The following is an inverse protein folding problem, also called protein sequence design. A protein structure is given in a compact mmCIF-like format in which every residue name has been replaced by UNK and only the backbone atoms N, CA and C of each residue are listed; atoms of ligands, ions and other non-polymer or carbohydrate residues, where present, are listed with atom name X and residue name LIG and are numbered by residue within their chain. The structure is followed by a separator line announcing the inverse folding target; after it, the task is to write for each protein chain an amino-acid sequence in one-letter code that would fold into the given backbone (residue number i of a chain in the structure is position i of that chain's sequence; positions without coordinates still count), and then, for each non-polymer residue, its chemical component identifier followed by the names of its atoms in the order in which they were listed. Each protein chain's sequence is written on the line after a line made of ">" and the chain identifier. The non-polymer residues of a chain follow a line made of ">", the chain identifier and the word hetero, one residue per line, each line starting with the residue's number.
data_IF_398110994344
#
_entry.id   IF_398110994344
#
_cell.length_a   1.000
_cell.length_b   1.000
_cell.length_c   1.000
_cell.angle_alpha   90.00
_cell.angle_beta   90.00
_cell.angle_gamma   90.00
#
_symmetry.space_group_name_H-M   'P 1'
#
loop_
_entity.id
_entity.type
_entity.pdbx_description
1 polymer ?
#
# COMPACT_ATOMS: atom_id res chain seq x y z
N UNK A 1 -36.41 67.00 -30.33
CA UNK A 1 -35.72 68.63 -30.26
C UNK A 1 -35.07 68.16 -30.91
N UNK A 2 -35.02 69.05 -31.61
CA UNK A 2 -34.10 69.87 -32.89
C UNK A 2 -32.78 70.00 -33.12
N UNK A 3 -32.56 69.87 -33.91
CA UNK A 3 -32.14 70.77 -35.24
C UNK A 3 -30.58 70.83 -34.84
N UNK A 4 -29.86 70.90 -35.40
CA UNK A 4 -29.44 71.72 -37.38
C UNK A 4 -28.07 71.48 -37.18
N UNK A 5 -27.47 71.06 -38.62
CA UNK A 5 -26.97 72.12 -40.27
C UNK A 5 -26.15 72.66 -40.04
N UNK A 6 -25.28 72.41 -40.83
CA UNK A 6 -24.79 72.79 -42.21
C UNK A 6 -23.35 72.80 -42.26
N UNK A 7 -22.34 72.39 -43.54
CA UNK A 7 -22.70 73.22 -44.71
C UNK A 7 -21.04 73.87 -45.12
N UNK A 8 -20.13 73.33 -45.98
CA UNK A 8 -20.15 73.01 -47.34
C UNK A 8 -18.93 73.35 -47.67
N UNK A 9 -18.14 73.05 -49.19
CA UNK A 9 -17.56 73.08 -50.08
C UNK A 9 -15.80 73.61 -49.85
N UNK A 10 -15.30 73.21 -50.66
CA UNK A 10 -15.19 73.21 -52.54
C UNK A 10 -13.78 72.82 -52.30
N UNK A 11 -13.72 71.82 -53.32
CA UNK A 11 -13.17 71.52 -54.81
C UNK A 11 -11.55 72.70 -54.81
N UNK A 12 -10.61 72.58 -55.44
CA UNK A 12 -10.46 71.99 -56.65
C UNK A 12 -9.15 71.06 -57.14
N UNK A 13 -9.15 70.24 -57.56
CA UNK A 13 -8.26 69.68 -58.75
C UNK A 13 -7.33 70.26 -59.25
N UNK A 14 -5.97 69.61 -58.76
CA UNK A 14 -5.06 69.55 -59.80
C UNK A 14 -4.21 68.39 -60.18
N UNK A 15 -4.30 68.22 -60.98
CA UNK A 15 -3.90 66.79 -61.97
C UNK A 15 -2.15 67.10 -61.73
N UNK A 16 -1.45 66.68 -61.70
CA UNK A 16 0.27 66.08 -62.08
C UNK A 16 0.48 64.82 -62.45
N UNK A 17 0.43 64.08 -63.12
CA UNK A 17 1.34 63.00 -63.55
C UNK A 17 2.51 62.97 -63.06
N UNK A 18 3.35 61.80 -62.66
CA UNK A 18 4.82 61.88 -62.47
C UNK A 18 4.58 60.16 -62.60
N UNK A 19 4.99 59.41 -64.20
CA UNK A 19 5.02 58.08 -64.39
C UNK A 19 6.75 57.43 -63.52
N UNK A 20 6.61 56.82 -63.15
CA UNK A 20 7.86 55.38 -63.69
C UNK A 20 8.63 55.41 -62.69
N UNK A 21 8.98 54.08 -62.23
CA UNK A 21 9.80 53.15 -61.93
C UNK A 21 10.42 53.06 -60.73
N UNK A 22 9.91 52.06 -59.99
CA UNK A 22 10.46 50.96 -59.22
C UNK A 22 10.62 50.11 -59.27
N UNK A 23 11.76 49.72 -60.24
CA UNK A 23 12.59 47.96 -60.26
C UNK A 23 12.51 48.14 -59.08
N UNK A 24 12.04 47.26 -58.54
CA UNK A 24 11.58 46.48 -56.90
C UNK A 24 12.65 45.21 -57.44
N UNK A 25 13.99 45.68 -57.05
CA UNK A 25 14.95 44.62 -57.02
C UNK A 25 14.00 43.74 -55.48
N UNK A 26 13.82 42.37 -56.37
CA UNK A 26 13.52 41.11 -55.29
C UNK A 26 14.97 41.17 -54.64
N UNK A 27 15.29 41.59 -53.40
CA UNK A 27 16.00 41.11 -52.41
C UNK A 27 15.63 40.03 -51.95
N UNK A 28 16.45 39.00 -52.78
CA UNK A 28 16.33 37.60 -52.29
C UNK A 28 16.72 38.02 -50.76
N UNK A 29 15.69 37.86 -50.44
CA UNK A 29 16.26 37.48 -48.17
C UNK A 29 16.79 35.86 -48.46
N UNK A 30 17.82 36.11 -48.21
CA UNK A 30 19.24 35.41 -48.11
C UNK A 30 18.54 35.07 -46.58
N UNK A 31 17.78 33.91 -46.66
CA UNK A 31 17.87 32.68 -45.67
C UNK A 31 19.19 32.50 -44.79
N UNK A 32 19.51 33.27 -43.71
CA UNK A 32 21.23 33.03 -43.39
C UNK A 32 20.38 31.84 -42.89
N UNK A 33 21.17 30.82 -43.37
CA UNK A 33 20.60 29.47 -42.64
C UNK A 33 20.71 28.90 -41.37
N UNK A 34 19.67 29.05 -40.52
CA UNK A 34 19.09 29.65 -39.03
C UNK A 34 20.11 27.84 -38.76
N UNK A 35 21.36 28.40 -37.42
CA UNK A 35 21.92 27.44 -37.10
C UNK A 35 20.84 26.98 -35.81
N UNK A 36 21.05 25.53 -36.19
CA UNK A 36 20.10 23.97 -34.93
C UNK A 36 21.31 23.84 -34.82
N UNK A 37 20.95 23.37 -33.20
CA UNK A 37 21.70 22.53 -32.64
C UNK A 37 21.64 20.70 -33.04
N UNK A 38 22.38 20.45 -33.49
CA UNK A 38 22.12 19.02 -34.05
C UNK A 38 22.92 17.74 -33.18
N UNK A 39 21.43 16.77 -33.03
CA UNK A 39 22.32 15.71 -32.01
C UNK A 39 22.26 14.18 -32.67
N UNK A 40 23.65 13.79 -32.57
CA UNK A 40 23.11 12.23 -33.53
C UNK A 40 23.02 10.88 -32.14
N UNK A 41 21.98 10.52 -32.84
CA UNK A 41 20.87 9.78 -31.94
C UNK A 41 22.30 8.79 -31.75
N UNK A 42 22.26 8.49 -30.33
CA UNK A 42 22.87 7.28 -29.82
C UNK A 42 22.10 6.43 -28.60
N UNK A 43 22.51 5.08 -27.91
CA UNK A 43 21.85 4.60 -26.92
C UNK A 43 22.24 4.73 -25.74
N UNK A 44 21.19 4.69 -24.62
CA UNK A 44 21.19 5.12 -23.47
C UNK A 44 21.09 4.34 -22.55
N UNK A 45 21.02 3.68 -21.45
CA UNK A 45 20.45 3.31 -20.69
C UNK A 45 19.74 4.35 -19.91
N UNK A 46 18.78 4.40 -19.44
CA UNK A 46 17.75 5.23 -18.43
C UNK A 46 16.85 4.44 -17.39
N UNK A 47 16.22 4.86 -16.29
CA UNK A 47 15.91 5.10 -15.44
C UNK A 47 15.18 5.43 -14.98
N UNK A 48 13.44 4.78 -15.42
CA UNK A 48 12.40 5.68 -15.80
C UNK A 48 11.41 5.37 -14.28
N UNK A 49 10.74 6.25 -13.34
CA UNK A 49 10.26 6.19 -12.11
C UNK A 49 8.95 6.08 -12.84
N UNK A 50 8.25 5.03 -11.99
CA UNK A 50 6.44 5.21 -11.57
C UNK A 50 6.36 5.18 -10.42
N UNK A 51 5.10 5.98 -10.21
CA UNK A 51 4.63 6.51 -8.92
C UNK A 51 3.38 6.08 -8.68
N UNK A 52 2.93 5.53 -7.50
CA UNK A 52 1.84 5.09 -7.41
C UNK A 52 1.36 5.22 -5.76
N UNK A 53 0.27 5.96 -6.10
CA UNK A 53 -0.46 6.19 -4.25
C UNK A 53 -0.64 4.53 -3.89
N UNK A 54 -0.24 4.97 -2.05
CA UNK A 54 -0.45 4.10 -1.61
C UNK A 54 -0.99 4.48 -0.23
N UNK A 55 -1.30 2.96 0.15
CA UNK A 55 -1.85 2.94 1.92
C UNK A 55 -1.20 2.07 2.50
N UNK A 56 -0.31 2.85 4.03
CA UNK A 56 0.61 2.12 4.84
C UNK A 56 -0.41 1.29 5.77
N UNK A 57 -0.02 0.22 6.05
CA UNK A 57 -0.51 -0.86 6.91
C UNK A 57 0.27 -1.42 8.04
N UNK A 58 0.40 -1.64 8.67
CA UNK A 58 1.19 -2.13 10.14
C UNK A 58 1.37 -3.35 9.56
N UNK A 59 2.26 -4.31 10.33
CA UNK A 59 2.31 -6.02 10.13
C UNK A 59 1.29 -6.71 10.36
N UNK A 60 0.58 -6.24 11.66
CA UNK A 60 0.06 -6.83 12.32
C UNK A 60 -1.25 -6.01 13.17
N UNK A 61 -2.22 -5.81 12.96
CA UNK A 61 -3.47 -5.58 14.02
C UNK A 61 -4.15 -5.52 14.64
N UNK A 62 -4.34 -5.81 15.83
CA UNK A 62 -5.22 -6.43 16.71
C UNK A 62 -6.10 -5.50 17.23
N UNK A 63 -7.18 -5.76 17.28
CA UNK A 63 -8.33 -4.66 17.57
C UNK A 63 -8.71 -5.41 19.34
N UNK A 64 -8.02 -4.83 20.38
CA UNK A 64 -8.12 -5.70 21.71
C UNK A 64 -9.33 -5.69 22.49
N UNK A 65 -10.16 -6.75 22.87
CA UNK A 65 -11.94 -6.44 22.95
C UNK A 65 -11.73 -7.64 24.35
N UNK A 66 -12.31 -6.75 25.17
CA UNK A 66 -12.84 -7.52 26.58
C UNK A 66 -13.63 -9.22 26.36
N UNK A 67 -13.23 -10.19 26.78
CA UNK A 67 -13.63 -11.34 26.79
C UNK A 67 -15.03 -11.74 28.05
N UNK A 68 -14.89 -10.95 28.78
CA UNK A 68 -15.88 -10.89 29.87
C UNK A 68 -16.17 -9.62 30.42
N UNK A 69 -17.70 -9.28 31.09
CA UNK A 69 -18.08 -8.47 31.27
C UNK A 69 -18.12 -7.89 32.67
N UNK A 70 -18.25 -6.62 32.94
CA UNK A 70 -17.82 -5.77 33.83
C UNK A 70 -16.89 -4.64 33.54
N UNK A 71 -16.68 -3.58 35.16
CA UNK A 71 -16.29 -2.12 34.81
C UNK A 71 -14.69 -2.18 34.88
N UNK A 72 -14.26 -1.37 34.07
CA UNK A 72 -12.73 -1.32 34.08
C UNK A 72 -12.32 -0.40 35.68
N UNK A 73 -11.55 -1.14 36.44
CA UNK A 73 -10.99 -0.75 37.30
C UNK A 73 -9.24 -0.13 37.18
N UNK A 74 -8.95 -0.51 36.05
CA UNK A 74 -7.45 -0.10 35.87
C UNK A 74 -7.32 -0.21 34.54
N UNK A 75 -6.27 1.34 34.36
CA UNK A 75 -5.97 1.17 32.26
C UNK A 75 -4.63 1.02 32.86
N UNK A 76 -3.38 0.31 32.18
CA UNK A 76 -2.17 0.20 32.11
C UNK A 76 -1.39 0.54 31.65
N UNK A 77 -1.91 0.97 30.52
CA UNK A 77 -1.01 1.36 29.25
C UNK A 77 -1.73 2.97 29.01
N UNK A 78 -0.59 3.39 28.12
CA UNK A 78 -1.05 4.89 27.57
C UNK A 78 -1.28 4.72 26.43
N UNK A 79 -1.80 5.86 25.69
CA UNK A 79 -2.62 6.00 24.36
C UNK A 79 -1.27 6.53 23.45
N UNK A 80 -0.79 5.79 22.34
CA UNK A 80 0.60 6.12 21.75
C UNK A 80 1.64 5.41 22.19
N UNK A 81 1.33 4.47 23.41
CA UNK A 81 2.45 4.00 23.72
C UNK A 81 2.82 2.39 23.46
N UNK A 82 4.55 2.22 23.12
CA UNK A 82 4.90 0.51 22.78
C UNK A 82 4.37 -0.14 24.65
N UNK A 83 3.71 -1.47 23.59
CA UNK A 83 3.29 -2.15 24.60
C UNK A 83 3.84 -3.43 23.88
N UNK A 84 4.18 -4.65 24.93
CA UNK A 84 4.58 -5.82 24.82
C UNK A 84 3.32 -6.73 24.47
N UNK A 85 4.07 -8.05 23.99
CA UNK A 85 3.17 -9.11 23.91
C UNK A 85 2.83 -9.61 25.24
N UNK A 86 1.41 -10.22 25.94
CA UNK A 86 1.16 -10.48 26.96
C UNK A 86 1.77 -9.22 28.21
N UNK A 87 2.13 -8.26 27.80
CA UNK A 87 1.22 -7.33 29.08
C UNK A 87 -0.40 -6.69 28.92
N UNK A 88 -0.18 -6.63 30.40
CA UNK A 88 -1.82 -6.35 30.94
C UNK A 88 -2.04 -4.93 30.46
N UNK A 89 -3.04 -4.84 29.80
CA UNK A 89 -3.42 -3.42 29.40
C UNK A 89 -4.58 -2.62 30.05
N UNK A 90 -5.68 -3.65 30.15
CA UNK A 90 -6.84 -3.32 31.25
C UNK A 90 -6.76 -4.11 32.23
N UNK A 91 -7.50 -3.76 33.49
CA UNK A 91 -8.16 -4.77 34.52
C UNK A 91 -9.81 -4.25 34.31
N UNK A 92 -10.48 -5.43 34.30
CA UNK A 92 -12.09 -5.67 34.58
C UNK A 92 -12.16 -6.18 36.24
N UNK A 93 -13.43 -5.56 36.88
CA UNK A 93 -13.44 -6.00 37.92
C UNK A 93 -13.54 -7.13 38.76
N UNK A 94 -12.86 -7.95 39.20
CA UNK A 94 -11.98 -9.64 39.11
C UNK A 94 -13.10 -9.93 40.50
N UNK A 95 -13.80 -9.24 41.19
CA UNK A 95 -14.30 -9.16 42.69
C UNK A 95 -15.37 -10.67 42.00
N UNK A 96 -16.58 -10.26 41.47
CA UNK A 96 -17.45 -11.53 41.52
C UNK A 96 -16.49 -12.94 40.70
N UNK A 97 -15.23 -12.48 39.78
CA UNK A 97 -15.02 -13.99 39.24
C UNK A 97 -14.05 -14.01 40.41
N UNK A 98 -13.76 -14.05 41.09
CA UNK A 98 -12.63 -14.49 42.34
C UNK A 98 -13.67 -15.53 43.27
N UNK A 99 -14.60 -15.02 43.40
CA UNK A 99 -16.17 -15.07 44.36
C UNK A 99 -16.16 -16.76 43.55
N UNK A 100 -16.50 -16.42 42.15
CA UNK A 100 -16.98 -17.62 41.43
C UNK A 100 -16.16 -18.80 41.34
N UNK A 101 -14.63 -18.40 40.80
CA UNK A 101 -13.45 -19.29 41.47
C UNK A 101 -13.85 -20.04 42.59
N UNK A 102 -13.74 -19.27 43.44
CA UNK A 102 -13.65 -19.92 45.16
C UNK A 102 -14.59 -20.89 45.61
N UNK A 103 -15.69 -20.85 45.11
CA UNK A 103 -16.89 -21.75 44.82
C UNK A 103 -17.10 -23.09 43.78
N UNK A 104 -16.21 -22.64 42.46
CA UNK A 104 -16.01 -23.90 41.70
C UNK A 104 -15.10 -24.55 42.43
N UNK A 105 -13.61 -24.20 43.54
CA UNK A 105 -12.83 -25.15 44.08
C UNK A 105 -13.30 -26.03 45.01
N UNK A 106 -14.60 -24.72 45.88
CA UNK A 106 -14.76 -25.64 47.35
C UNK A 106 -15.75 -27.15 46.44
N UNK A 107 -16.78 -26.52 45.92
CA UNK A 107 -17.25 -27.91 45.10
C UNK A 107 -16.70 -29.28 44.42
N UNK A 108 -15.30 -28.53 43.86
CA UNK A 108 -14.17 -29.54 43.31
C UNK A 108 -13.73 -30.51 44.44
N UNK A 109 -13.74 -29.59 45.77
CA UNK A 109 -12.64 -30.61 47.14
C UNK A 109 -14.29 -31.26 47.74
N UNK A 110 -15.16 -30.93 47.31
CA UNK A 110 -16.45 -31.51 47.78
C UNK A 110 -17.05 -32.96 46.85
N UNK A 111 -16.43 -32.76 45.91
CA UNK A 111 -16.69 -34.05 44.73
C UNK A 111 -15.45 -34.71 44.92
N UNK A 112 -14.15 -34.23 45.04
CA UNK A 112 -13.52 -35.26 45.87
C UNK A 112 -13.23 -35.91 46.79
N UNK A 113 -13.76 -35.05 48.43
CA UNK A 113 -14.54 -36.06 49.06
C UNK A 113 -15.19 -36.75 49.05
N UNK A 114 -16.12 -37.02 48.38
CA UNK A 114 -17.14 -38.02 47.69
C UNK A 114 -16.58 -39.58 46.77
N UNK A 115 -15.69 -39.31 46.14
CA UNK A 115 -14.78 -39.93 45.16
C UNK A 115 -13.99 -41.10 46.19
N UNK A 116 -13.51 -40.65 47.51
CA UNK A 116 -12.38 -40.81 48.61
C UNK A 116 -13.60 -41.73 49.27
N UNK A 117 -14.46 -41.45 49.80
CA UNK A 117 -15.57 -42.26 50.48
C UNK A 117 -16.23 -43.60 49.41
N UNK A 118 -16.27 -42.97 47.83
CA UNK A 118 -16.77 -44.09 47.27
C UNK A 118 -16.10 -45.29 46.59
N UNK A 119 -14.73 -44.79 47.02
CA UNK A 119 -13.42 -45.36 46.52
C UNK A 119 -12.96 -46.23 47.81
N UNK A 120 -12.85 -46.20 48.74
CA UNK A 120 -13.10 -46.60 50.17
C UNK A 120 -13.87 -48.19 50.11
N UNK A 121 -14.91 -47.27 49.94
CA UNK A 121 -15.99 -48.45 50.27
C UNK A 121 -16.81 -49.19 49.40
N UNK A 122 -16.31 -49.21 47.97
CA UNK A 122 -15.83 -50.21 46.81
C UNK A 122 -14.68 -51.51 47.35
N UNK A 123 -12.99 -50.95 47.62
CA UNK A 123 -12.43 -51.59 47.83
C UNK A 123 -12.90 -52.22 49.28
N UNK A 124 -13.84 -51.95 50.55
CA UNK A 124 -14.39 -52.95 51.19
C UNK A 124 -15.09 -53.70 51.00
N UNK A 125 -16.20 -53.66 49.45
CA UNK A 125 -17.18 -54.67 48.79
C UNK A 125 -16.04 -55.64 48.45
N UNK A 126 -15.23 -55.37 47.92
CA UNK A 126 -14.36 -55.98 47.39
C UNK A 126 -13.58 -57.07 47.93
N UNK A 127 -12.92 -56.61 49.24
CA UNK A 127 -12.20 -57.64 50.20
C UNK A 127 -13.43 -57.99 50.49
N UNK A 128 -14.68 -57.97 51.06
CA UNK A 128 -15.85 -58.77 51.51
C UNK A 128 -16.42 -59.90 50.71
N UNK A 129 -16.22 -59.52 49.52
CA UNK A 129 -16.03 -60.76 48.12
C UNK A 129 -15.39 -61.60 48.37
N UNK A 130 -14.38 -61.06 48.69
CA UNK A 130 -13.09 -62.43 48.64
C UNK A 130 -13.22 -63.21 49.43
N UNK A 131 -13.49 -62.61 50.54
CA UNK A 131 -14.29 -63.47 52.13
C UNK A 131 -15.53 -64.34 51.97
N UNK A 132 -16.30 -64.36 51.04
CA UNK A 132 -18.04 -64.59 50.31
C UNK A 132 -18.66 -64.74 51.47
N UNK A 133 -18.20 -63.17 51.58
CA UNK A 133 -19.64 -62.45 52.69
C UNK A 133 -20.56 -62.03 52.36
N UNK A 134 -20.43 -60.96 50.45
CA UNK A 134 -21.25 -60.61 49.86
C UNK A 134 -21.33 -60.84 48.64
N UNK A 135 -22.28 -60.45 47.45
CA UNK A 135 -22.99 -60.62 46.43
C UNK A 135 -22.05 -60.52 45.17
N UNK A 136 -22.22 -60.57 44.12
CA UNK A 136 -21.24 -59.65 43.04
C UNK A 136 -22.06 -58.52 42.69
N UNK A 137 -23.45 -58.63 43.13
CA UNK A 137 -24.35 -57.34 42.87
C UNK A 137 -24.29 -56.04 43.85
N UNK A 138 -23.50 -56.62 44.66
CA UNK A 138 -23.00 -55.85 46.04
C UNK A 138 -21.79 -54.80 45.31
N UNK A 139 -21.29 -55.61 45.20
CA UNK A 139 -19.48 -54.91 44.39
C UNK A 139 -20.08 -54.40 43.29
N UNK A 140 -20.83 -54.75 42.34
CA UNK A 140 -20.88 -53.59 40.60
C UNK A 140 -22.19 -52.47 41.52
N UNK A 141 -22.77 -52.73 42.51
CA UNK A 141 -23.17 -51.44 42.81
C UNK A 141 -22.65 -50.40 43.44
N UNK A 142 -21.35 -50.96 44.31
CA UNK A 142 -20.26 -49.98 44.74
C UNK A 142 -19.47 -49.57 43.45
N UNK A 143 -19.02 -50.03 42.73
CA UNK A 143 -18.49 -49.96 40.87
C UNK A 143 -19.01 -48.73 40.79
N UNK A 144 -20.57 -48.55 40.79
CA UNK A 144 -20.96 -47.78 39.71
C UNK A 144 -21.20 -46.98 40.26
N UNK A 145 -21.27 -46.55 41.67
CA UNK A 145 -20.77 -45.18 42.90
C UNK A 145 -19.97 -44.60 42.71
N UNK A 146 -19.05 -45.41 42.71
CA UNK A 146 -17.14 -45.41 42.28
C UNK A 146 -17.25 -43.95 41.30
N UNK A 147 -17.78 -45.04 40.33
CA UNK A 147 -17.76 -44.29 38.76
C UNK A 147 -18.75 -42.96 38.23
N UNK A 148 -19.82 -42.55 39.12
CA UNK A 148 -20.68 -41.93 39.70
C UNK A 148 -19.69 -40.57 40.19
N UNK A 149 -19.10 -40.99 41.39
CA UNK A 149 -18.35 -40.19 41.75
C UNK A 149 -17.06 -39.39 40.84
N UNK A 150 -16.55 -40.06 40.34
CA UNK A 150 -15.21 -40.49 39.48
C UNK A 150 -16.00 -38.74 38.47
N UNK A 151 -17.51 -39.57 37.79
CA UNK A 151 -17.45 -38.35 36.97
C UNK A 151 -18.35 -37.35 37.47
N UNK A 152 -18.63 -37.03 39.06
CA UNK A 152 -18.52 -36.17 39.60
C UNK A 152 -17.80 -34.96 40.05
N UNK A 153 -16.70 -35.88 40.04
CA UNK A 153 -14.72 -34.79 40.42
C UNK A 153 -14.67 -34.07 39.09
N UNK A 154 -14.61 -34.82 37.19
CA UNK A 154 -14.25 -34.28 36.38
C UNK A 154 -15.58 -33.41 35.79
N UNK A 155 -16.43 -33.48 36.11
CA UNK A 155 -17.73 -32.23 36.04
C UNK A 155 -17.21 -30.65 36.47
N UNK A 156 -17.08 -31.36 38.23
CA UNK A 156 -16.66 -30.08 39.14
C UNK A 156 -15.00 -29.30 38.72
N UNK A 157 -14.17 -30.16 38.60
CA UNK A 157 -13.09 -29.74 37.79
C UNK A 157 -13.51 -29.25 36.32
N UNK A 158 -13.90 -29.50 35.54
CA UNK A 158 -14.40 -28.48 34.24
C UNK A 158 -14.86 -27.01 34.78
N UNK A 159 -15.67 -27.15 35.79
CA UNK A 159 -16.41 -25.46 36.27
C UNK A 159 -15.35 -24.62 36.90
N UNK A 160 -14.59 -25.67 37.86
CA UNK A 160 -13.12 -24.67 37.92
C UNK A 160 -12.40 -23.77 36.69
N UNK A 161 -12.21 -25.09 36.14
CA UNK A 161 -11.08 -24.40 34.61
C UNK A 161 -12.23 -23.33 34.08
N UNK A 162 -13.79 -23.32 33.83
CA UNK A 162 -14.25 -22.05 33.02
C UNK A 162 -13.86 -21.06 34.22
N UNK A 163 -14.03 -21.37 34.97
CA UNK A 163 -14.07 -19.96 36.19
C UNK A 163 -12.56 -19.33 36.40
N UNK A 164 -11.73 -20.04 36.40
CA UNK A 164 -10.33 -19.86 36.31
C UNK A 164 -10.09 -18.68 34.89
N UNK A 165 -10.66 -19.75 33.97
CA UNK A 165 -10.35 -19.28 32.80
C UNK A 165 -11.51 -17.76 32.75
N UNK A 166 -12.29 -17.66 33.17
CA UNK A 166 -13.48 -15.97 33.10
C UNK A 166 -12.41 -15.12 34.00
N UNK A 167 -11.70 -15.65 35.03
CA UNK A 167 -10.96 -14.62 36.22
C UNK A 167 -9.97 -14.11 35.24
N UNK A 168 -9.06 -15.19 34.82
CA UNK A 168 -8.14 -14.71 33.73
C UNK A 168 -8.04 -13.55 32.61
N UNK A 169 -9.48 -13.51 32.28
CA UNK A 169 -10.00 -12.57 30.91
C UNK A 169 -10.56 -11.68 31.61
N UNK A 170 -10.35 -10.83 32.67
CA UNK A 170 -10.75 -9.76 33.40
C UNK A 170 -9.19 -9.42 33.56
N UNK A 171 -8.09 -9.67 33.05
CA UNK A 171 -6.65 -9.03 32.83
C UNK A 171 -6.45 -9.12 31.59
N UNK A 172 -7.05 -7.70 30.49
CA UNK A 172 -6.67 -7.74 29.19
C UNK A 172 -5.26 -7.66 29.11
N UNK A 173 -4.90 -8.65 27.88
CA UNK A 173 -3.66 -8.52 27.73
C UNK A 173 -3.19 -8.16 26.39
N UNK A 174 -2.01 -7.44 25.75
CA UNK A 174 -1.74 -7.62 24.44
C UNK A 174 -1.50 -8.39 23.76
N UNK A 175 -2.30 -9.24 22.97
CA UNK A 175 -1.85 -10.41 21.85
C UNK A 175 -0.73 -10.02 21.26
N UNK A 176 -0.28 -9.07 20.98
CA UNK A 176 0.82 -8.50 19.87
C UNK A 176 2.24 -7.52 20.84
N UNK A 177 3.41 -7.81 20.27
CA UNK A 177 3.86 -6.44 20.45
C UNK A 177 4.01 -5.34 19.30
N UNK A 178 3.76 -4.10 19.73
CA UNK A 178 3.04 -2.85 18.86
C UNK A 178 3.00 -1.59 19.72
N UNK A 179 2.34 -0.54 19.23
CA UNK A 179 2.06 0.68 19.70
C UNK A 179 0.42 0.55 19.91
N UNK A 180 -0.25 0.65 21.46
CA UNK A 180 -1.27 1.27 21.27
C UNK A 180 -2.08 2.05 21.12
N UNK A 181 -3.64 2.35 20.26
CA UNK A 181 -3.97 3.43 19.69
C UNK A 181 -4.23 4.28 20.56
N UNK A 182 -5.37 5.26 20.63
CA UNK A 182 -6.02 6.03 21.67
C UNK A 182 -7.31 5.48 22.09
N UNK A 183 -7.56 5.44 23.18
CA UNK A 183 -8.46 4.44 24.33
C UNK A 183 -9.45 5.19 24.41
N UNK A 184 -10.47 4.66 23.91
CA UNK A 184 -11.87 5.60 23.79
C UNK A 184 -12.58 5.44 25.53
N UNK A 185 -11.85 4.36 26.33
CA UNK A 185 -12.45 4.24 27.60
C UNK A 185 -12.26 4.90 28.92
N UNK A 186 -12.92 4.65 29.93
CA UNK A 186 -12.03 5.61 31.17
C UNK A 186 -12.51 4.38 32.33
N UNK A 187 -11.48 4.41 33.20
CA UNK A 187 -12.03 3.90 34.52
C UNK A 187 -13.12 4.19 35.34
N UNK A 188 -13.64 3.12 35.47
CA UNK A 188 -15.32 2.95 35.87
C UNK A 188 -16.58 2.70 35.09
N UNK A 189 -15.85 2.50 33.20
CA UNK A 189 -16.92 2.36 32.29
C UNK A 189 -17.20 0.87 32.12
N UNK A 190 -18.61 0.81 31.81
CA UNK A 190 -18.75 -0.73 31.57
C UNK A 190 -18.71 -1.64 30.38
N UNK A 191 -17.62 -2.57 30.43
CA UNK A 191 -17.47 -3.34 29.29
C UNK A 191 -18.02 -4.78 28.89
N UNK A 192 -18.14 -5.15 27.88
CA UNK A 192 -18.63 -6.76 27.77
C UNK A 192 -17.93 -7.12 26.20
N UNK A 193 -18.23 -8.13 26.01
CA UNK A 193 -17.68 -8.93 24.59
C UNK A 193 -18.68 -8.38 23.52
N UNK A 194 -19.47 -7.61 23.32
CA UNK A 194 -20.16 -7.14 22.72
C UNK A 194 -19.93 -5.85 22.31
N UNK A 195 -19.15 -4.90 22.60
CA UNK A 195 -19.13 -3.32 22.21
C UNK A 195 -18.60 -3.88 21.34
N UNK A 196 -19.00 -2.19 20.49
CA UNK A 196 -19.29 -1.80 19.00
C UNK A 196 -17.37 -1.34 18.88
N UNK A 197 -16.95 -1.02 19.98
CA UNK A 197 -15.15 -0.37 19.92
C UNK A 197 -14.63 -1.49 20.39
N UNK A 198 -13.40 -1.20 20.22
CA UNK A 198 -12.06 -2.02 20.94
C UNK A 198 -11.76 -1.36 21.94
N UNK A 199 -11.47 -2.10 23.00
CA UNK A 199 -10.63 -1.29 23.78
C UNK A 199 -9.43 -0.73 23.99
N UNK A 200 -8.75 -0.98 23.41
CA UNK A 200 -7.58 -0.66 21.94
C UNK A 200 -7.20 -1.61 20.80
N UNK A 201 -6.61 -0.67 19.94
CA UNK A 201 -5.96 -1.08 18.71
C UNK A 201 -4.57 -1.10 18.85
N UNK A 202 -3.71 -2.41 18.88
CA UNK A 202 -2.34 -2.55 18.65
C UNK A 202 -1.94 -3.01 17.45
N UNK A 203 -1.01 -1.91 17.17
CA UNK A 203 -0.41 -2.06 15.73
C UNK A 203 1.07 -2.55 15.69
N UNK A 204 1.87 -3.73 15.16
CA UNK A 204 3.21 -4.15 14.84
C UNK A 204 3.08 -2.87 13.86
N UNK A 205 4.14 -1.77 13.81
CA UNK A 205 4.56 -0.95 12.96
C UNK A 205 6.13 -1.43 12.77
N UNK A 206 6.80 -2.61 13.36
CA UNK A 206 7.81 -2.81 13.14
C UNK A 206 8.44 -2.92 11.65
N UNK A 207 7.69 -3.62 10.85
CA UNK A 207 7.76 -3.75 9.69
C UNK A 207 6.14 -3.13 9.02
N UNK A 208 6.08 -2.68 7.82
CA UNK A 208 4.90 -2.46 7.66
C UNK A 208 4.64 -2.45 5.92
N UNK A 209 3.72 -2.97 5.71
CA UNK A 209 2.91 -3.35 4.50
C UNK A 209 2.20 -2.17 3.44
N UNK A 210 2.80 -1.83 2.02
CA UNK A 210 2.11 -0.68 1.59
C UNK A 210 1.49 -1.08 0.24
N UNK A 211 0.16 -1.04 0.35
CA UNK A 211 -0.56 -1.39 -0.65
C UNK A 211 -0.46 -0.40 -2.21
N UNK A 212 -0.53 -0.81 -2.92
CA UNK A 212 -0.82 0.23 -4.27
C UNK A 212 -1.34 -1.02 -5.19
N UNK A 213 -1.70 -0.15 -6.41
CA UNK A 213 -2.33 -0.63 -7.45
C UNK A 213 -1.98 -0.54 -8.74
N UNK A 214 -2.01 -1.34 -9.79
CA UNK A 214 -1.37 -0.87 -11.34
C UNK A 214 -2.58 -1.46 -11.76
N UNK A 215 -3.04 -0.80 -12.77
CA UNK A 215 -4.03 -1.40 -14.56
C UNK A 215 -3.56 -3.05 -14.76
N UNK A 216 -4.92 -3.63 -14.62
CA UNK A 216 -4.75 -5.11 -15.68
C UNK A 216 -3.71 -4.98 -16.74
N UNK A 217 -3.28 -3.94 -17.37
CA UNK A 217 -2.48 -4.19 -18.67
C UNK A 217 -1.05 -3.74 -18.09
N UNK A 218 -0.53 -3.26 -17.26
CA UNK A 218 0.52 -3.16 -16.47
C UNK A 218 0.68 -4.60 -15.88
N UNK A 219 -0.11 -5.09 -15.41
CA UNK A 219 0.45 -6.72 -14.70
C UNK A 219 0.76 -7.50 -15.87
N UNK A 220 -0.33 -7.76 -16.59
CA UNK A 220 -0.02 -8.53 -17.90
C UNK A 220 1.41 -8.52 -18.74
N UNK A 221 1.71 -6.91 -18.81
CA UNK A 221 3.08 -7.02 -19.27
C UNK A 221 3.94 -6.95 -18.88
N UNK A 222 3.54 -6.95 -17.03
CA UNK A 222 4.72 -7.75 -16.05
C UNK A 222 5.02 -8.95 -16.31
N UNK A 223 4.08 -9.63 -16.31
CA UNK A 223 3.94 -11.49 -16.77
C UNK A 223 4.43 -11.56 -18.01
N UNK A 224 4.26 -11.29 -19.21
CA UNK A 224 5.02 -11.06 -20.26
C UNK A 224 6.19 -11.13 -19.64
N UNK A 225 7.45 -9.77 -19.21
CA UNK A 225 8.26 -9.58 -19.42
C UNK A 225 9.04 -10.59 -18.40
N UNK A 226 8.44 -11.07 -17.54
CA UNK A 226 9.66 -11.92 -16.36
C UNK A 226 8.88 -13.82 -16.39
N UNK A 227 8.17 -13.77 -16.95
CA UNK A 227 7.52 -14.65 -16.97
C UNK A 227 6.26 -15.57 -15.84
N UNK A 228 6.38 -15.57 -15.35
CA UNK A 228 5.20 -15.38 -14.05
C UNK A 228 5.67 -14.32 -12.41
N UNK A 229 4.47 -14.57 -12.26
CA UNK A 229 4.05 -13.15 -10.77
C UNK A 229 5.46 -13.86 -9.98
N UNK A 230 6.04 -15.20 -10.15
CA UNK A 230 6.36 -15.27 -8.36
C UNK A 230 7.80 -14.93 -9.26
N UNK A 231 7.92 -15.36 -10.59
CA UNK A 231 9.35 -14.66 -10.79
C UNK A 231 9.91 -13.31 -10.95
N UNK A 232 8.57 -12.36 -11.34
CA UNK A 232 9.07 -10.94 -11.13
C UNK A 232 9.11 -10.79 -9.61
N UNK A 233 8.19 -10.95 -8.21
CA UNK A 233 8.18 -11.32 -6.88
C UNK A 233 9.96 -11.15 -6.74
N UNK A 234 10.37 -12.02 -7.03
CA UNK A 234 12.00 -12.64 -7.00
C UNK A 234 12.71 -11.38 -7.53
N UNK A 235 12.53 -11.25 -8.80
CA UNK A 235 13.05 -10.23 -9.51
C UNK A 235 13.41 -8.80 -9.75
N UNK A 236 11.89 -8.23 -9.04
CA UNK A 236 11.25 -6.89 -8.90
C UNK A 236 12.76 -5.79 -8.41
N UNK A 237 12.45 -4.70 -8.50
CA UNK A 237 13.32 -4.10 -8.29
C UNK A 237 12.88 -3.73 -6.48
N UNK A 238 14.10 -2.94 -6.35
CA UNK A 238 13.49 -1.91 -4.96
C UNK A 238 13.12 -1.44 -5.05
N UNK A 239 12.28 -0.65 -4.41
CA UNK A 239 10.95 0.35 -3.96
C UNK A 239 10.64 1.07 -3.41
N UNK A 240 11.31 2.73 -3.40
CA UNK A 240 10.91 3.79 -2.65
C UNK A 240 10.07 4.21 -2.28
N UNK A 241 9.74 5.40 -1.20
CA UNK A 241 8.34 5.47 -0.42
C UNK A 241 8.77 6.70 -0.35
N UNK A 242 7.84 7.94 -1.37
CA UNK A 242 7.53 9.28 -0.68
C UNK A 242 6.38 9.56 0.20
N UNK A 243 6.70 9.91 1.60
CA UNK A 243 5.75 10.57 2.45
C UNK A 243 4.80 11.57 1.93
N UNK A 244 4.23 11.81 2.11
CA UNK A 244 3.13 13.09 2.61
C UNK A 244 3.58 14.71 2.09
N UNK A 245 4.80 14.47 2.95
CA UNK A 245 5.46 15.42 3.58
C UNK A 245 6.43 16.03 2.33
N UNK A 246 6.40 14.85 1.08
CA UNK A 246 7.23 15.18 -0.03
C UNK A 246 8.28 14.94 0.44
N UNK A 247 9.04 13.95 1.39
CA UNK A 247 10.05 13.67 1.71
C UNK A 247 10.28 12.02 1.37
N UNK A 248 11.20 11.26 0.70
CA UNK A 248 11.66 10.15 0.09
C UNK A 248 12.17 9.43 2.17
N UNK A 249 11.38 8.25 1.85
CA UNK A 249 11.68 7.80 3.05
C UNK A 249 13.19 7.67 3.11
N UNK A 250 13.88 7.00 3.93
CA UNK A 250 15.26 6.27 4.12
C UNK A 250 15.19 4.77 3.60
N UNK A 251 14.44 4.12 4.18
CA UNK A 251 14.53 2.91 3.80
C UNK A 251 14.01 2.23 2.78
N UNK A 252 14.31 0.84 1.71
CA UNK A 252 13.76 0.55 0.45
C UNK A 252 13.09 -0.76 0.92
N UNK A 253 11.75 -0.75 0.08
CA UNK A 253 10.88 -1.84 0.17
C UNK A 253 11.28 -2.81 -1.20
N UNK A 254 10.29 -3.90 -0.64
CA UNK A 254 10.31 -5.03 -1.67
C UNK A 254 9.05 -5.55 -1.79
N UNK A 255 8.98 -5.35 -3.35
CA UNK A 255 7.89 -5.91 -3.52
C UNK A 255 7.70 -7.64 -3.06
N UNK A 256 6.61 -7.96 -2.26
CA UNK A 256 6.03 -8.65 -1.53
C UNK A 256 4.88 -10.13 -1.99
N UNK A 257 4.01 -9.56 -2.50
CA UNK A 257 3.04 -9.61 -3.25
C UNK A 257 2.24 -9.15 -4.41
N UNK A 258 1.71 -9.67 -5.03
CA UNK A 258 0.62 -9.40 -5.97
C UNK A 258 -0.59 -10.34 -5.95
N UNK A 259 -1.99 -9.38 -5.61
CA UNK A 259 -3.14 -10.11 -6.03
C UNK A 259 -3.30 -11.14 -7.30
N UNK A 260 -3.61 -11.89 -6.80
CA UNK A 260 -4.25 -13.48 -8.07
C UNK A 260 -5.40 -12.82 -8.71
N UNK A 261 -6.14 -11.83 -8.11
CA UNK A 261 -7.30 -11.14 -9.43
C UNK A 261 -7.50 -9.78 -9.17
N UNK A 262 -8.08 -8.92 -10.27
CA UNK A 262 -8.66 -7.87 -10.74
C UNK A 262 -9.55 -7.56 -10.07
N UNK A 263 -9.73 -6.65 -9.15
CA UNK A 263 -10.70 -5.54 -8.67
C UNK A 263 -12.21 -5.41 -9.94
N UNK A 264 -13.07 -5.94 -9.96
CA UNK A 264 -13.92 -6.29 -10.67
C UNK A 264 -14.20 -4.28 -11.29
N UNK A 265 -14.28 -3.71 -10.35
CA UNK A 265 -14.79 -2.57 -10.38
C UNK A 265 -13.84 -1.09 -10.65
N UNK A 266 -12.35 -1.52 -10.35
CA UNK A 266 -11.71 -0.55 -11.03
C UNK A 266 -10.85 -0.88 -12.07
N UNK A 267 -10.42 -2.21 -12.12
CA UNK A 267 -10.01 -2.99 -13.51
C UNK A 267 -8.24 -2.97 -12.77
N UNK A 268 -8.06 -3.08 -11.45
CA UNK A 268 -7.04 -2.87 -11.01
C UNK A 268 -6.43 -3.98 -9.79
N UNK A 269 -5.25 -4.26 -10.33
CA UNK A 269 -4.75 -5.33 -9.59
C UNK A 269 -3.31 -4.85 -8.07
N UNK A 270 -3.89 -5.28 -7.02
CA UNK A 270 -3.15 -4.53 -6.00
C UNK A 270 -1.63 -5.20 -5.78
N UNK A 271 -0.66 -4.87 -5.42
CA UNK A 271 0.10 -5.12 -5.01
C UNK A 271 1.07 -4.43 -3.62
N UNK A 272 1.45 -5.50 -3.11
CA UNK A 272 2.25 -5.38 -1.81
C UNK A 272 3.55 -5.33 -1.52
N UNK A 273 4.06 -4.11 -1.11
CA UNK A 273 5.37 -3.57 -0.77
C UNK A 273 5.82 -3.55 0.74
N UNK A 274 6.63 -4.61 0.93
CA UNK A 274 7.35 -4.46 2.31
C UNK A 274 8.36 -3.76 2.91
N UNK A 275 8.33 -2.46 3.60
CA UNK A 275 9.28 -1.48 4.00
C UNK A 275 9.60 -1.71 5.84
N UNK A 276 10.63 -1.99 5.83
CA UNK A 276 11.72 -1.60 7.56
C UNK A 276 11.23 -0.54 7.81
N UNK A 277 10.44 -0.54 9.43
CA UNK A 277 10.19 0.60 10.09
C UNK A 277 10.76 0.82 11.34
N UNK A 278 11.98 1.02 11.30
CA UNK A 278 12.81 1.00 12.32
C UNK A 278 12.81 2.23 13.42
N UNK A 279 12.78 3.01 12.98
CA UNK A 279 12.16 4.42 13.76
C UNK A 279 10.94 4.75 14.14
N UNK A 280 9.86 4.34 13.13
CA UNK A 280 8.79 3.70 13.44
C UNK A 280 7.76 4.72 12.69
N UNK A 281 8.69 5.60 12.09
CA UNK A 281 8.25 7.23 11.04
C UNK A 281 6.43 6.65 10.67
N UNK A 282 6.73 5.56 10.19
CA UNK A 282 5.29 4.87 9.24
C UNK A 282 4.35 4.02 10.00
N UNK A 283 3.27 4.77 10.05
CA UNK A 283 2.10 3.95 10.78
C UNK A 283 1.31 3.69 10.29
N UNK A 284 0.42 2.68 10.98
CA UNK A 284 -0.78 1.70 10.36
C UNK A 284 -1.80 2.86 9.86
N UNK A 285 -2.33 3.17 8.67
CA UNK A 285 -3.72 4.01 8.01
C UNK A 285 -3.11 5.10 7.51
N UNK A 286 -1.62 5.45 7.10
CA UNK A 286 -0.99 6.06 6.28
C UNK A 286 -0.99 6.24 4.90
N UNK A 287 -1.23 7.69 4.17
CA UNK A 287 -0.67 7.22 2.85
C UNK A 287 0.48 7.75 2.53
N UNK A 288 1.35 7.55 1.51
CA UNK A 288 2.34 7.83 0.82
C UNK A 288 2.18 7.23 -0.61
N UNK A 289 3.39 7.78 -1.16
CA UNK A 289 3.75 7.39 -3.14
C UNK A 289 4.86 6.26 -2.83
N UNK A 290 4.36 5.54 -3.66
CA UNK A 290 5.66 4.28 -3.80
C UNK A 290 6.11 4.71 -5.36
N UNK A 291 7.31 4.49 -5.45
CA UNK A 291 8.34 4.47 -6.52
C UNK A 291 8.38 3.51 -6.76
N UNK A 292 8.50 3.07 -8.29
CA UNK A 292 8.91 1.94 -8.72
C UNK A 292 9.69 2.24 -10.15
N UNK A 293 11.16 1.93 -9.90
CA UNK A 293 12.23 2.26 -10.76
C UNK A 293 11.94 1.18 -12.02
N UNK A 294 11.80 1.63 -13.27
CA UNK A 294 11.82 0.17 -14.16
C UNK A 294 13.67 1.18 -15.07
N UNK A 295 14.15 0.10 -15.03
CA UNK A 295 15.28 0.32 -15.90
C UNK A 295 15.42 -0.05 -17.31
N UNK A 296 15.73 0.25 -17.92
CA UNK A 296 15.84 0.34 -19.85
C UNK A 296 17.17 0.31 -20.24
N UNK A 297 17.48 -0.31 -20.82
CA UNK A 297 19.10 -0.81 -21.33
C UNK A 297 18.61 -0.19 -22.72
N UNK A 298 19.99 0.14 -23.46
CA UNK A 298 20.29 0.47 -24.94
C UNK A 298 18.61 1.37 -25.99
N UNK A 299 18.63 1.59 -25.08
CA UNK A 299 17.23 2.67 -25.45
C UNK A 299 17.67 4.05 -26.34
N UNK A 300 16.95 4.09 -27.30
CA UNK A 300 17.17 5.20 -28.00
C UNK A 300 16.75 6.90 -27.89
N UNK A 301 17.66 7.37 -27.14
CA UNK A 301 16.63 8.83 -25.57
C UNK A 301 17.22 10.34 -26.76
N UNK A 302 16.41 10.57 -26.71
CA UNK A 302 16.12 11.99 -27.54
C UNK A 302 15.79 13.28 -26.85
N UNK A 303 16.30 14.77 -26.57
CA UNK A 303 15.06 15.42 -25.39
C UNK A 303 14.08 15.66 -26.06
N UNK A 304 13.40 16.47 -25.35
CA UNK A 304 11.83 16.39 -25.51
C UNK A 304 11.77 17.83 -26.35
N UNK A 305 12.51 18.21 -26.17
CA UNK A 305 12.69 19.63 -27.03
C UNK A 305 13.09 19.71 -28.84
N UNK A 306 13.59 18.08 -29.02
CA UNK A 306 13.70 17.58 -30.48
C UNK A 306 12.39 17.11 -30.88
N UNK A 307 11.38 16.89 -30.43
CA UNK A 307 10.43 16.37 -30.89
C UNK A 307 9.27 18.08 -31.19
N UNK A 308 8.39 17.41 -32.33
CA UNK A 308 7.07 17.92 -32.34
C UNK A 308 5.68 17.46 -32.16
N UNK A 309 4.51 17.88 -31.64
CA UNK A 309 3.07 17.09 -32.36
C UNK A 309 2.18 17.74 -33.20
N UNK A 310 1.90 16.85 -34.56
CA UNK A 310 0.77 17.14 -35.54
C UNK A 310 0.06 16.56 -35.23
N UNK A 311 -1.09 16.64 -35.15
CA UNK A 311 -2.21 15.71 -35.44
C UNK A 311 -2.24 14.67 -34.70
N UNK A 312 -1.62 14.81 -33.44
CA UNK A 312 -1.93 13.53 -32.36
C UNK A 312 -0.83 12.43 -32.84
N UNK A 313 0.24 12.81 -33.44
CA UNK A 313 1.58 12.08 -33.38
C UNK A 313 2.81 12.77 -33.45
N UNK A 314 3.86 11.97 -33.08
CA UNK A 314 4.89 12.78 -32.95
C UNK A 314 5.92 13.16 -34.14
N UNK A 315 6.43 13.75 -34.33
CA UNK A 315 8.08 14.04 -35.22
C UNK A 315 9.14 14.50 -34.85
N UNK A 316 9.86 13.93 -35.32
CA UNK A 316 11.47 14.73 -34.80
C UNK A 316 11.89 15.28 -36.78
N UNK A 317 12.78 16.12 -36.60
CA UNK A 317 13.50 16.81 -37.90
C UNK A 317 14.59 15.56 -37.75
N UNK A 318 14.67 14.96 -38.50
CA UNK A 318 16.28 13.89 -39.31
C UNK A 318 16.93 14.91 -40.37
N UNK A 319 18.40 15.07 -40.21
CA UNK A 319 19.14 15.84 -40.79
C UNK A 319 19.52 14.80 -42.29
N UNK A 320 19.16 14.52 -43.73
CA UNK A 320 19.55 13.82 -44.26
C UNK A 320 19.99 14.70 -45.39
N UNK A 321 21.58 14.97 -45.95
CA UNK A 321 22.04 15.22 -46.74
C UNK A 321 22.44 16.83 -46.40
N UNK A 322 22.04 17.47 -45.33
CA UNK A 322 21.91 18.39 -45.05
C UNK A 322 20.82 18.96 -44.85
N UNK A 323 19.77 18.76 -45.44
CA UNK A 323 18.16 19.10 -45.34
C UNK A 323 17.25 18.37 -44.43
N UNK A 324 16.50 19.21 -43.65
CA UNK A 324 15.23 18.73 -42.64
C UNK A 324 14.11 17.84 -43.56
N UNK A 325 14.51 16.69 -42.95
CA UNK A 325 13.30 15.82 -43.26
C UNK A 325 11.97 15.34 -42.26
N UNK A 326 10.97 15.42 -42.33
CA UNK A 326 10.34 15.27 -40.73
C UNK A 326 9.86 13.68 -40.86
N UNK A 327 10.55 13.03 -39.82
CA UNK A 327 10.20 12.00 -39.43
C UNK A 327 9.00 11.76 -38.63
N UNK A 328 8.46 10.79 -38.43
CA UNK A 328 7.42 10.37 -37.56
C UNK A 328 8.01 9.49 -36.76
N UNK A 329 7.80 9.10 -35.61
CA UNK A 329 8.32 8.90 -33.95
C UNK A 329 7.20 8.87 -33.60
N UNK A 330 7.84 6.82 -33.08
CA UNK A 330 6.21 5.86 -31.76
C UNK A 330 7.59 6.18 -30.46
N UNK A 331 6.81 6.84 -29.59
CA UNK A 331 7.55 7.68 -28.24
C UNK A 331 7.32 6.02 -27.17
N UNK A 332 7.66 6.08 -26.24
CA UNK A 332 7.60 5.28 -25.12
C UNK A 332 6.60 6.08 -24.51
N UNK A 333 5.70 5.55 -23.68
CA UNK A 333 4.54 6.04 -23.36
C UNK A 333 5.35 6.97 -21.78
N UNK A 334 6.17 7.09 -21.00
CA UNK A 334 6.62 7.21 -20.18
C UNK A 334 8.02 8.64 -19.97
N UNK A 335 8.09 9.11 -19.95
CA UNK A 335 9.54 10.08 -19.99
C UNK A 335 9.53 10.23 -18.60
N UNK A 336 10.98 11.29 -18.09
CA UNK A 336 12.17 11.76 -17.00
C UNK A 336 11.26 13.38 -17.21
N UNK A 337 10.64 13.44 -18.08
CA UNK A 337 10.35 15.31 -18.08
C UNK A 337 11.37 16.05 -19.00
N UNK A 338 12.60 15.36 -19.24
CA UNK A 338 13.37 16.32 -19.98
C UNK A 338 13.76 15.60 -21.58
N UNK A 339 13.73 14.02 -21.38
CA UNK A 339 14.16 13.01 -22.39
C UNK A 339 12.57 12.17 -22.74
N UNK A 340 12.70 12.09 -24.22
CA UNK A 340 11.77 10.86 -24.68
C UNK A 340 12.59 9.40 -24.87
N UNK A 341 12.01 8.24 -24.63
CA UNK A 341 12.34 7.44 -25.70
C UNK A 341 11.85 6.66 -26.64
N UNK A 342 12.34 6.91 -28.13
CA UNK A 342 11.77 6.30 -29.00
C UNK A 342 12.09 4.64 -29.22
N UNK A 343 10.83 4.37 -29.59
CA UNK A 343 10.78 2.71 -30.07
C UNK A 343 10.78 2.48 -31.57
N UNK A 344 10.64 3.64 -32.15
CA UNK A 344 10.37 3.40 -33.59
C UNK A 344 10.38 4.73 -34.40
N UNK A 345 10.92 4.99 -35.42
CA UNK A 345 11.21 5.68 -36.34
C UNK A 345 12.39 6.47 -36.84
N UNK A 346 13.03 6.44 -35.83
CA UNK A 346 14.98 6.74 -35.96
C UNK A 346 15.84 5.56 -35.42
N UNK A 347 17.06 6.02 -35.94
CA UNK A 347 17.97 5.08 -35.87
C UNK A 347 19.10 5.27 -34.80
N UNK A 348 20.24 4.19 -34.20
CA UNK A 348 21.28 4.92 -33.55
C UNK A 348 22.38 5.38 -34.91
N UNK A 349 22.98 6.66 -34.78
CA UNK A 349 23.30 7.20 -36.05
C UNK A 349 22.86 8.33 -36.48
N UNK A 350 21.54 8.52 -36.79
CA UNK A 350 20.70 9.37 -37.63
C UNK A 350 20.97 10.62 -36.45
N UNK A 351 21.20 11.24 -37.61
CA UNK A 351 21.48 13.10 -36.95
C UNK A 351 19.35 13.81 -36.83
N UNK A 352 19.69 14.02 -35.87
CA UNK A 352 18.60 15.28 -35.56
C UNK A 352 18.72 16.09 -35.36
N UNK A 353 17.60 17.26 -35.20
CA UNK A 353 17.71 18.61 -34.47
C UNK A 353 17.65 19.13 -33.19
N UNK A 354 18.08 19.11 -32.20
CA UNK A 354 17.56 18.84 -30.78
C UNK A 354 16.87 20.06 -30.43
N UNK A 355 17.25 21.13 -30.66
CA UNK A 355 16.13 22.47 -30.40
C UNK A 355 15.16 23.27 -31.61
N UNK A 356 13.98 23.49 -30.99
CA UNK A 356 13.37 24.28 -31.87
C UNK A 356 12.61 23.64 -33.55
N UNK A 357 12.46 22.59 -32.95
CA UNK A 357 11.75 21.76 -34.07
C UNK A 357 10.33 22.22 -34.31
N UNK A 358 9.62 23.03 -33.60
CA UNK A 358 8.27 23.25 -33.68
C UNK A 358 8.29 24.74 -34.04
N UNK A 359 9.05 25.28 -34.78
CA UNK A 359 9.15 26.16 -35.78
C UNK A 359 9.67 26.22 -37.60
N UNK A 360 10.43 25.28 -37.36
CA UNK A 360 10.88 23.73 -38.62
C UNK A 360 9.94 23.58 -39.44
N UNK A 361 10.19 23.62 -40.57
CA UNK A 361 9.65 23.16 -41.95
C UNK A 361 10.40 22.50 -42.42
N UNK A 362 9.64 20.95 -43.13
CA UNK A 362 10.40 19.97 -43.69
C UNK A 362 10.89 20.58 -44.99
N UNK A 363 12.25 20.20 -45.31
CA UNK A 363 13.14 20.31 -46.63
C UNK A 363 14.07 21.83 -46.54
N UNK A 364 13.90 21.96 -45.25
CA UNK A 364 14.88 23.51 -45.18
C UNK A 364 16.26 22.89 -44.83
N UNK A 365 17.19 23.93 -45.72
CA UNK A 365 18.67 23.76 -45.39
C UNK A 365 19.25 23.94 -43.97
N UNK A 366 19.81 22.83 -43.34
CA UNK A 366 20.75 22.96 -42.24
C UNK A 366 22.06 23.17 -42.11
N UNK A 367 22.99 24.30 -41.36
CA UNK A 367 24.00 24.24 -41.24
C UNK A 367 24.64 23.51 -40.09
N UNK A 368 25.30 22.46 -39.72
CA UNK A 368 25.23 21.50 -38.85
C UNK A 368 26.09 22.39 -37.91
N UNK A 369 25.65 22.85 -36.53
CA UNK A 369 26.70 23.05 -35.39
C UNK A 369 26.75 21.74 -34.19
N UNK A 370 27.60 21.51 -34.20
CA UNK A 370 27.87 20.13 -33.15
C UNK A 370 27.38 20.80 -31.83
N UNK A 371 26.65 19.97 -31.19
CA UNK A 371 26.37 20.30 -29.71
C UNK A 371 28.22 20.18 -28.92
N UNK A 372 28.43 21.05 -28.37
CA UNK A 372 29.61 20.90 -27.21
C UNK A 372 29.32 19.94 -26.37
#
# INVERSE_FOLDING_TARGET
>A
MRLKTKRMLALPLLLATLTLSSCGEKKQRNHDAAQYEIIVVGKKNMTLERQYSARITGRQIVEVRPQVSGCITNILTGEGQAVRKGQTLFIIDQVPYRAALEMAVAARKSAEARLATARMNYQNETELKEGHVVSDMSVETMRNALLEAEAAVAQTKAQEVNARNNLSYTEVKSPVSGVASMIPWHVGSLVSSNISEPLVTVADDSEVYVYFSISENQALDLIAQYGSIEAFIKKAPAVSLRMNNGKEYDEQGRISAISGTVDAETGAVALRATFPNPNGILHHGGSATVIVPTHLTDCIVIPQEATYELQNRSFVYRVVNGITVATPVKLFPQHNGKEYIVERGISVGDTIIGEGSGLLKDGIEVKAQSAK
#
